data_IF_375284320993
#
_entry.id   IF_375284320993
#
_cell.length_a   1.000
_cell.length_b   1.000
_cell.length_c   1.000
_cell.angle_alpha   90.00
_cell.angle_beta   90.00
_cell.angle_gamma   90.00
#
_symmetry.space_group_name_H-M   'P 1'
#
loop_
_entity.id
_entity.type
_entity.pdbx_description
1 polymer ?
#
# COMPACT_ATOMS: atom_id res chain seq x y z
N UNK A 1 55.88 -34.58 -46.69
CA UNK A 1 54.87 -33.23 -46.74
C UNK A 1 53.71 -33.66 -47.96
N UNK A 2 52.73 -33.46 -47.83
CA UNK A 2 51.57 -32.62 -46.85
C UNK A 2 51.12 -33.73 -45.85
N UNK A 3 50.74 -33.72 -44.68
CA UNK A 3 49.90 -32.76 -43.78
C UNK A 3 48.28 -33.72 -43.43
N UNK A 4 48.48 -33.91 -42.10
CA UNK A 4 47.13 -34.09 -41.66
C UNK A 4 45.48 -33.56 -42.14
N UNK A 5 44.45 -34.07 -41.44
CA UNK A 5 44.15 -33.83 -39.74
C UNK A 5 43.14 -34.97 -39.72
N UNK A 6 43.37 -35.66 -38.49
CA UNK A 6 42.32 -36.05 -37.85
C UNK A 6 41.17 -35.53 -37.77
N UNK A 7 39.69 -36.31 -38.08
CA UNK A 7 38.58 -35.74 -37.23
C UNK A 7 38.15 -35.54 -35.52
N UNK A 8 38.49 -35.24 -35.05
CA UNK A 8 38.00 -35.08 -33.82
C UNK A 8 36.73 -34.30 -33.84
N UNK A 9 35.45 -35.32 -33.55
CA UNK A 9 34.29 -35.15 -33.39
C UNK A 9 34.39 -34.71 -32.10
N UNK A 10 34.00 -33.12 -31.55
CA UNK A 10 33.68 -32.91 -30.73
C UNK A 10 32.30 -32.64 -30.22
N UNK A 11 32.00 -33.25 -29.14
CA UNK A 11 30.81 -33.50 -28.46
C UNK A 11 30.39 -31.75 -28.23
N UNK A 12 29.30 -31.74 -28.64
CA UNK A 12 28.37 -30.49 -28.23
C UNK A 12 27.54 -30.74 -26.85
N UNK A 13 28.22 -30.08 -25.88
CA UNK A 13 27.13 -29.89 -24.20
C UNK A 13 26.60 -28.88 -24.87
N UNK A 14 25.33 -29.03 -24.71
CA UNK A 14 24.38 -27.86 -24.63
C UNK A 14 24.11 -27.58 -23.06
N UNK A 15 24.42 -26.53 -22.57
CA UNK A 15 24.25 -25.91 -21.47
C UNK A 15 23.21 -25.55 -21.41
N UNK A 16 22.32 -25.80 -20.93
CA UNK A 16 20.64 -25.48 -20.43
C UNK A 16 20.91 -25.08 -18.89
N UNK A 17 21.25 -23.56 -19.47
CA UNK A 17 21.23 -22.87 -17.72
C UNK A 17 19.62 -22.01 -17.73
N UNK A 18 19.20 -22.24 -16.08
CA UNK A 18 18.01 -21.62 -15.73
C UNK A 18 17.78 -20.35 -16.21
N UNK A 19 16.81 -20.06 -16.97
CA UNK A 19 16.04 -18.77 -17.37
C UNK A 19 15.69 -18.44 -15.85
N UNK A 20 16.19 -16.67 -15.14
CA UNK A 20 15.95 -16.73 -14.27
C UNK A 20 14.56 -15.33 -15.47
N UNK A 21 13.16 -15.56 -15.05
CA UNK A 21 12.15 -14.94 -15.18
C UNK A 21 12.18 -13.03 -14.76
N UNK A 22 13.04 -12.78 -15.29
CA UNK A 22 12.83 -11.14 -14.60
C UNK A 22 11.79 -10.30 -15.19
N UNK A 23 10.50 -10.83 -14.34
CA UNK A 23 9.53 -10.21 -14.31
C UNK A 23 9.65 -8.57 -14.57
N UNK A 24 8.99 -8.08 -15.70
CA UNK A 24 8.72 -6.45 -15.82
C UNK A 24 7.76 -5.67 -14.78
N UNK A 25 7.34 -6.44 -13.58
CA UNK A 25 6.69 -5.72 -12.34
C UNK A 25 7.53 -4.68 -11.89
N UNK A 26 7.07 -3.95 -11.50
CA UNK A 26 7.08 -2.86 -10.85
C UNK A 26 6.98 -3.37 -9.45
N UNK A 27 8.25 -3.24 -8.36
CA UNK A 27 8.54 -4.06 -7.34
C UNK A 27 8.42 -3.91 -6.01
N UNK A 28 8.25 -4.53 -4.62
CA UNK A 28 7.72 -4.08 -3.51
C UNK A 28 7.82 -2.78 -3.38
N UNK A 29 6.39 -1.92 -2.75
CA UNK A 29 6.20 -0.81 -2.13
C UNK A 29 7.40 -0.83 -0.70
N UNK A 30 8.13 0.30 -0.98
CA UNK A 30 9.24 0.15 0.14
C UNK A 30 8.97 1.04 1.06
N UNK A 31 8.45 0.46 2.19
CA UNK A 31 7.53 1.00 3.44
C UNK A 31 8.63 1.19 4.56
N UNK A 32 8.33 2.41 5.57
CA UNK A 32 9.43 2.07 6.94
C UNK A 32 8.49 1.36 7.88
N UNK A 33 8.82 -0.02 8.70
CA UNK A 33 8.12 -0.54 8.93
C UNK A 33 7.38 -0.19 10.09
N UNK A 34 5.91 -0.64 10.66
CA UNK A 34 4.49 0.19 11.31
C UNK A 34 3.92 -1.00 12.25
N UNK A 35 4.02 -0.67 13.21
CA UNK A 35 3.45 -1.32 14.30
C UNK A 35 2.30 -0.67 14.72
N UNK A 36 1.18 -0.94 14.91
CA UNK A 36 -0.06 -0.79 15.27
C UNK A 36 -0.20 0.09 16.61
N UNK A 37 -0.82 0.91 16.91
CA UNK A 37 -1.30 1.23 18.37
C UNK A 37 -1.99 -0.07 19.51
N UNK A 38 -1.84 -0.25 20.32
CA UNK A 38 -1.83 -1.70 21.25
C UNK A 38 -3.14 -1.18 20.86
N UNK A 39 -3.91 -3.14 20.93
CA UNK A 39 -5.13 -3.50 20.86
C UNK A 39 -5.73 -3.03 19.42
N UNK A 40 -5.64 -2.42 18.67
CA UNK A 40 -5.96 -2.24 17.15
C UNK A 40 -5.26 -3.19 16.11
N UNK A 41 -4.32 -4.70 16.53
CA UNK A 41 -4.19 -5.74 15.63
C UNK A 41 -5.68 -5.96 14.77
N UNK A 42 -6.29 -6.58 16.02
CA UNK A 42 -7.48 -7.78 15.06
C UNK A 42 -8.05 -6.95 14.20
N UNK A 43 -8.49 -5.42 14.52
CA UNK A 43 -9.41 -4.46 13.62
C UNK A 43 -8.91 -4.23 12.39
N UNK A 44 -6.81 -3.88 12.65
CA UNK A 44 -6.70 -3.43 11.22
C UNK A 44 -5.97 -4.37 10.25
N UNK A 45 -5.91 -6.26 10.92
CA UNK A 45 -5.91 -7.18 10.04
C UNK A 45 -7.54 -7.81 9.33
N UNK A 46 -8.52 -7.64 10.22
CA UNK A 46 -9.58 -7.22 9.28
C UNK A 46 -10.18 -6.36 8.39
N UNK A 47 -9.68 -5.02 8.76
CA UNK A 47 -9.39 -3.79 7.31
C UNK A 47 -8.82 -4.79 6.24
N UNK A 48 -7.13 -4.72 6.64
CA UNK A 48 -6.28 -5.36 5.88
C UNK A 48 -7.45 -6.66 4.82
N UNK A 49 -7.28 -7.24 5.44
CA UNK A 49 -8.58 -8.60 4.63
C UNK A 49 -9.58 -8.52 3.72
N UNK A 50 -10.07 -6.77 4.11
CA UNK A 50 -11.77 -6.13 3.61
C UNK A 50 -10.84 -5.06 2.36
N UNK A 51 -9.77 -4.71 2.26
CA UNK A 51 -9.55 -3.91 1.64
C UNK A 51 -9.25 -4.21 -0.36
N UNK A 52 -10.06 -3.16 -1.11
CA UNK A 52 -10.20 -3.61 -2.16
C UNK A 52 -8.59 -3.85 -2.88
N UNK A 53 -9.06 -4.88 -4.07
CA UNK A 53 -7.47 -5.35 -4.94
C UNK A 53 -7.34 -3.91 -5.77
N UNK A 54 -7.66 -2.63 -6.13
CA UNK A 54 -8.03 -1.55 -6.70
C UNK A 54 -8.21 -0.19 -6.15
N UNK A 55 -7.77 0.71 -6.20
CA UNK A 55 -8.13 2.06 -5.73
C UNK A 55 -8.00 3.10 -6.73
N UNK A 56 -8.88 3.72 -7.41
CA UNK A 56 -8.35 4.83 -8.32
C UNK A 56 -7.74 4.33 -9.51
N UNK A 57 -8.26 2.90 -10.03
CA UNK A 57 -7.60 2.26 -11.07
C UNK A 57 -6.01 1.46 -10.71
N UNK A 58 -5.24 2.20 -9.41
CA UNK A 58 -4.32 1.08 -8.92
C UNK A 58 -4.61 0.28 -8.56
N UNK A 59 -4.02 -0.61 -9.07
CA UNK A 59 -3.99 -2.23 -8.35
C UNK A 59 -2.71 -2.26 -7.51
N UNK A 60 -3.23 -2.90 -6.27
CA UNK A 60 -2.81 -3.59 -5.30
C UNK A 60 -0.86 -3.49 -5.50
N UNK A 61 -0.41 -3.93 -4.40
CA UNK A 61 1.17 -4.14 -4.91
C UNK A 61 1.54 -4.61 -3.27
N UNK A 62 2.82 -5.67 -3.15
CA UNK A 62 3.38 -5.81 -2.04
C UNK A 62 4.14 -4.56 -1.46
N UNK A 63 4.09 -4.80 -0.14
CA UNK A 63 4.99 -3.95 0.31
C UNK A 63 6.21 -4.39 1.14
N UNK A 64 7.51 -3.77 1.36
CA UNK A 64 8.36 -4.79 2.13
C UNK A 64 9.07 -3.35 3.40
N UNK A 65 9.06 -3.67 4.22
CA UNK A 65 8.72 -5.33 4.86
C UNK A 65 7.09 -6.03 4.50
N UNK A 66 7.03 -7.22 4.23
CA UNK A 66 5.33 -7.57 4.71
C UNK A 66 5.34 -7.31 6.21
N UNK A 67 3.77 -6.88 5.63
CA UNK A 67 2.87 -6.03 7.03
C UNK A 67 1.26 -6.22 6.60
N UNK A 68 0.96 -6.89 7.82
CA UNK A 68 -0.85 -6.82 7.46
C UNK A 68 -1.96 -5.88 8.07
N UNK A 69 -0.93 -4.87 8.60
CA UNK A 69 -1.89 -3.59 9.04
C UNK A 69 -1.47 -2.37 7.66
N UNK A 70 0.13 -2.65 6.78
CA UNK A 70 0.21 -1.71 5.52
C UNK A 70 -0.11 -2.54 4.58
N UNK A 71 -0.91 -1.33 3.59
CA UNK A 71 -0.94 -1.89 2.15
C UNK A 71 -1.05 -0.54 1.14
N UNK A 72 -0.74 -1.12 -0.13
CA UNK A 72 -0.09 -0.40 -1.14
C UNK A 72 -0.51 0.01 -2.56
N UNK A 73 -0.99 0.69 -3.28
CA UNK A 73 -1.35 0.72 -4.52
C UNK A 73 -0.67 1.43 -5.46
N UNK A 74 -0.59 1.05 -6.69
CA UNK A 74 -0.16 2.20 -8.14
C UNK A 74 1.24 2.25 -7.86
N UNK A 75 2.02 3.70 -8.84
CA UNK A 75 2.59 3.90 -9.04
C UNK A 75 2.74 5.29 -9.39
N UNK A 76 2.87 6.48 -8.85
CA UNK A 76 3.48 6.34 -7.61
C UNK A 76 2.48 5.75 -6.23
N UNK A 77 3.28 5.25 -5.52
CA UNK A 77 2.07 4.44 -4.34
C UNK A 77 1.70 5.24 -3.16
N UNK A 78 0.12 4.99 -3.39
CA UNK A 78 -0.61 5.32 -2.17
C UNK A 78 -0.39 4.06 -1.44
N UNK A 79 -0.87 4.54 -0.05
CA UNK A 79 0.04 3.52 1.01
C UNK A 79 -1.04 4.07 2.39
N UNK A 80 -1.97 2.90 2.78
CA UNK A 80 -2.67 2.65 3.86
C UNK A 80 -1.82 1.93 5.04
N UNK A 81 -2.10 2.83 6.31
CA UNK A 81 -1.28 2.51 7.91
C UNK A 81 -2.71 2.57 8.59
N UNK A 82 -3.22 1.29 9.17
CA UNK A 82 -3.99 1.16 10.58
C UNK A 82 -3.49 0.94 11.63
N UNK A 83 -4.10 2.01 12.50
CA UNK A 83 -3.62 1.59 13.96
C UNK A 83 -2.36 2.84 14.07
N UNK A 84 -2.70 3.84 13.50
CA UNK A 84 -1.83 4.94 13.41
C UNK A 84 -2.07 5.94 14.97
N UNK A 85 -1.25 6.48 15.35
CA UNK A 85 -1.41 7.13 16.80
C UNK A 85 -1.83 8.50 15.90
N UNK A 86 -3.07 9.49 16.65
CA UNK A 86 -3.54 10.65 16.62
C UNK A 86 -2.71 11.62 16.03
N UNK A 87 -3.01 12.52 14.96
CA UNK A 87 -1.98 13.30 14.50
C UNK A 87 -1.89 14.74 14.81
N UNK A 88 -0.46 15.09 15.44
CA UNK A 88 -0.40 16.37 15.76
C UNK A 88 -1.32 17.43 15.67
N UNK A 89 -1.79 17.80 14.50
CA UNK A 89 -3.11 18.52 13.62
C UNK A 89 -4.17 18.63 14.36
N UNK A 90 -4.35 17.52 15.03
CA UNK A 90 -6.26 17.00 15.21
C UNK A 90 -6.11 17.81 16.07
N UNK A 91 -6.98 19.09 16.02
CA UNK A 91 -7.42 20.21 17.14
C UNK A 91 -8.77 20.46 17.28
N UNK A 92 -9.34 20.97 18.28
CA UNK A 92 -11.12 21.49 18.32
C UNK A 92 -11.50 22.00 17.09
N UNK A 93 -10.58 23.10 16.45
CA UNK A 93 -10.64 23.64 15.16
C UNK A 93 -10.32 22.86 13.84
N UNK A 94 -10.11 21.66 13.81
CA UNK A 94 -9.74 21.02 12.84
C UNK A 94 -10.56 20.80 11.65
N UNK A 95 -10.40 21.20 10.51
CA UNK A 95 -11.39 20.82 9.20
C UNK A 95 -11.13 19.59 8.79
N UNK A 96 -12.58 18.86 8.83
CA UNK A 96 -12.45 17.52 9.00
C UNK A 96 -12.85 17.54 7.19
N UNK A 97 -12.72 16.42 6.56
CA UNK A 97 -13.49 15.97 5.08
C UNK A 97 -14.19 14.93 5.12
N UNK A 98 -15.26 15.35 5.37
CA UNK A 98 -16.77 13.87 4.81
C UNK A 98 -16.25 13.27 3.32
N UNK A 99 -16.38 12.00 2.64
CA UNK A 99 -16.09 11.07 1.92
C UNK A 99 -16.47 9.89 2.25
N UNK A 100 -17.60 9.82 1.82
CA UNK A 100 -18.36 8.69 1.44
C UNK A 100 -18.70 7.63 2.95
N UNK A 101 -19.00 9.29 4.14
CA UNK A 101 -19.23 8.50 5.54
C UNK A 101 -18.02 8.46 6.61
N UNK A 102 -16.64 8.64 5.85
CA UNK A 102 -15.83 8.28 6.43
C UNK A 102 -15.01 9.90 6.82
N UNK A 103 -14.77 10.20 7.98
CA UNK A 103 -14.30 12.18 8.50
C UNK A 103 -12.77 11.90 8.51
N UNK A 104 -11.90 12.64 7.75
CA UNK A 104 -10.80 13.01 7.21
C UNK A 104 -10.01 14.21 7.61
N UNK A 105 -9.17 13.77 8.52
CA UNK A 105 -8.02 14.66 8.81
C UNK A 105 -7.23 14.81 7.48
N UNK A 106 -6.77 16.03 6.56
CA UNK A 106 -5.95 16.20 5.97
C UNK A 106 -4.67 16.42 6.58
N UNK A 107 -3.39 16.23 6.33
CA UNK A 107 -2.02 16.88 6.28
C UNK A 107 -1.55 16.92 5.29
N UNK A 108 -0.66 17.77 5.19
CA UNK A 108 0.37 18.34 4.18
C UNK A 108 1.62 16.96 3.78
N UNK A 109 1.65 16.24 2.97
CA UNK A 109 2.59 15.53 2.52
C UNK A 109 3.79 15.94 1.68
N UNK A 110 4.92 15.54 1.18
CA UNK A 110 5.73 15.74 0.51
C UNK A 110 5.07 14.71 -1.05
N UNK A 111 4.77 15.65 -2.03
CA UNK A 111 4.24 15.43 -3.37
C UNK A 111 3.02 14.93 -2.88
N UNK A 112 2.25 14.58 -2.04
CA UNK A 112 1.03 14.21 -2.07
C UNK A 112 0.30 15.01 -0.47
N UNK A 113 -0.67 14.52 0.24
CA UNK A 113 -1.25 13.97 1.11
C UNK A 113 -1.21 13.63 1.98
N UNK A 114 -1.45 13.05 3.26
CA UNK A 114 -2.17 12.33 4.12
C UNK A 114 -3.77 12.57 4.87
N UNK A 115 -3.86 11.68 4.82
CA UNK A 115 -5.80 11.89 5.40
C UNK A 115 -5.58 10.63 6.26
N UNK A 116 -6.15 11.03 7.59
CA UNK A 116 -6.01 10.01 8.89
C UNK A 116 -7.80 10.17 8.97
N UNK A 117 -8.52 9.24 8.92
CA UNK A 117 -10.00 8.86 9.85
C UNK A 117 -9.92 8.92 10.94
N UNK A 118 -9.95 9.99 11.57
CA UNK A 118 -9.90 10.44 13.02
C UNK A 118 -11.72 10.05 13.63
N UNK A 119 -12.51 9.86 12.57
CA UNK A 119 -13.70 9.78 13.18
C UNK A 119 -14.08 7.95 13.55
N UNK A 120 -12.85 7.42 13.77
CA UNK A 120 -12.76 5.68 13.85
C UNK A 120 -12.16 5.37 15.36
N UNK A 121 -12.37 4.43 15.85
CA UNK A 121 -12.18 3.62 17.13
C UNK A 121 -10.51 3.82 16.85
N UNK A 122 -9.77 3.44 15.48
CA UNK A 122 -8.71 2.70 15.14
C UNK A 122 -8.71 3.97 14.22
N UNK A 123 -7.48 4.39 14.06
CA UNK A 123 -6.96 5.37 13.47
C UNK A 123 -6.80 4.53 11.61
N UNK A 124 -6.44 5.18 11.05
CA UNK A 124 -6.11 4.89 9.65
C UNK A 124 -5.71 5.88 8.86
N UNK A 125 -4.71 5.66 8.50
CA UNK A 125 -3.84 7.15 7.56
C UNK A 125 -3.89 6.39 6.06
N UNK A 126 -3.93 7.57 5.18
CA UNK A 126 -3.72 6.91 3.53
C UNK A 126 -2.93 8.36 3.23
N UNK A 127 -1.80 7.72 2.80
CA UNK A 127 -0.96 8.76 1.99
C UNK A 127 -1.14 8.57 0.70
N UNK A 128 -1.80 10.01 -0.17
CA UNK A 128 -1.97 10.35 -1.76
C UNK A 128 -1.24 10.80 -2.20
N UNK A 129 -0.24 10.42 -3.32
CA UNK A 129 0.32 11.38 -4.04
C UNK A 129 -0.64 12.22 -5.08
N UNK A 130 -0.45 13.40 -5.29
CA UNK A 130 -0.60 14.12 -6.04
C UNK A 130 -0.94 13.88 -7.46
N UNK A 131 -0.90 12.75 -8.06
CA UNK A 131 -0.57 11.96 -9.28
C UNK A 131 -2.40 11.55 -9.11
N UNK A 132 -2.89 11.47 -8.46
CA UNK A 132 -4.24 10.65 -8.08
C UNK A 132 -5.07 12.25 -7.62
N UNK A 133 -5.39 13.31 -7.81
CA UNK A 133 -5.98 14.29 -7.71
C UNK A 133 -7.27 14.01 -8.64
N UNK A 134 -8.52 14.32 -8.14
CA UNK A 134 -8.42 14.54 -6.91
C UNK A 134 -8.73 12.86 -5.95
N UNK A 135 -8.09 13.51 -4.84
CA UNK A 135 -7.85 12.46 -3.76
C UNK A 135 -8.79 12.14 -2.94
N UNK A 136 -10.03 12.30 -3.62
CA UNK A 136 -11.33 12.00 -2.60
C UNK A 136 -12.12 10.44 -3.61
N UNK A 137 -11.64 10.35 -4.92
CA UNK A 137 -11.57 8.89 -5.60
C UNK A 137 -10.96 7.73 -4.43
N UNK A 138 -9.89 7.95 -4.35
CA UNK A 138 -8.96 6.90 -3.85
C UNK A 138 -9.71 6.80 -2.06
N UNK A 139 -9.77 7.45 -1.34
CA UNK A 139 -10.40 7.69 -0.30
C UNK A 139 -11.94 7.46 -0.28
N UNK A 140 -12.50 7.52 -1.13
CA UNK A 140 -14.61 7.09 -1.41
C UNK A 140 -14.03 5.16 -1.86
N UNK A 141 -13.17 5.07 -2.63
CA UNK A 141 -12.92 3.54 -2.84
C UNK A 141 -12.76 2.45 -1.96
N UNK A 142 -11.82 3.19 -0.07
CA UNK A 142 -11.43 2.87 0.67
C UNK A 142 -12.38 2.82 1.68
N UNK A 143 -13.74 3.88 1.67
CA UNK A 143 -14.90 4.18 2.99
C UNK A 143 -15.77 2.59 3.22
N UNK A 144 -15.67 1.91 2.34
CA UNK A 144 -16.29 0.55 2.36
C UNK A 144 -15.94 -0.14 3.58
N UNK A 145 -14.62 -0.48 3.35
CA UNK A 145 -14.13 -1.57 4.14
C UNK A 145 -13.79 -0.95 5.38
N UNK A 146 -13.02 0.58 5.31
CA UNK A 146 -13.24 1.13 6.73
C UNK A 146 -14.63 1.11 7.46
N UNK A 147 -15.49 1.10 7.27
CA UNK A 147 -16.81 1.22 7.88
C UNK A 147 -16.89 0.40 8.29
N UNK A 148 -17.09 -0.89 6.98
CA UNK A 148 -16.90 -2.33 7.43
C UNK A 148 -16.70 -3.19 8.71
N UNK A 149 -15.14 -2.42 9.00
CA UNK A 149 -14.08 -3.02 9.86
C UNK A 149 -13.81 -2.32 10.82
N UNK A 150 -14.01 -0.99 10.74
CA UNK A 150 -13.53 -0.07 12.15
C UNK A 150 -14.33 0.48 12.40
N UNK A 151 -14.90 0.35 13.83
CA UNK A 151 -15.51 1.28 14.69
C UNK A 151 -15.62 2.31 14.73
N UNK A 152 -16.83 3.62 14.34
CA UNK A 152 -16.88 4.67 14.76
C UNK A 152 -16.73 5.25 15.81
N UNK A 153 -15.78 6.46 16.14
CA UNK A 153 -15.41 6.70 17.45
C UNK A 153 -16.69 7.77 18.21
N UNK A 154 -17.47 7.04 19.30
CA UNK A 154 -18.58 7.86 19.93
C UNK A 154 -18.19 8.95 20.54
N UNK A 155 -18.88 10.41 19.87
CA UNK A 155 -18.66 11.74 20.77
C UNK A 155 -18.94 11.08 21.79
N UNK A 156 -17.90 11.02 22.95
CA UNK A 156 -18.36 11.70 24.22
C UNK A 156 -18.27 13.03 24.81
#
# INVERSE_FOLDING_TARGET
MPRRPHLTLAAILLVTGPTALAGCGYGAVEVTPHEPEPGSADVCAALHDALPNTVDDAVERDVDPPSEYVAAWGQPAVVLRCGVAMPASYRPDAQLFEIDGVGWLPDEGDGGMFFTAVDREILVEVAVPDDYAPEANVLGDLASAILGTVPERELR
#
